data_IF_663821785128
#
_entry.id   IF_663821785128
#
_cell.length_a   1.000
_cell.length_b   1.000
_cell.length_c   1.000
_cell.angle_alpha   90.00
_cell.angle_beta   90.00
_cell.angle_gamma   90.00
#
_symmetry.space_group_name_H-M   'P 1'
#
loop_
_entity.id
_entity.type
_entity.pdbx_description
1 polymer ?
#
# COMPACT_ATOMS: atom_id res chain seq x y z
N UNK A 1 -37.40 -15.13 -20.74
CA UNK A 1 -36.55 -14.41 -20.26
C UNK A 1 -36.82 -12.81 -20.43
N UNK A 2 -37.58 -12.12 -19.45
CA UNK A 2 -37.63 -10.84 -19.09
C UNK A 2 -36.46 -9.88 -19.15
N UNK A 3 -36.88 -8.59 -19.72
CA UNK A 3 -36.34 -7.48 -19.24
C UNK A 3 -35.37 -7.46 -17.61
N UNK A 4 -36.52 -8.35 -16.66
CA UNK A 4 -35.89 -8.21 -15.81
C UNK A 4 -34.89 -9.22 -15.11
N UNK A 5 -35.51 -10.50 -15.99
CA UNK A 5 -33.97 -11.83 -15.94
C UNK A 5 -33.31 -11.29 -16.70
N UNK A 6 -32.88 -10.49 -17.31
CA UNK A 6 -31.55 -10.14 -17.62
C UNK A 6 -31.08 -9.33 -17.32
N UNK A 7 -31.46 -8.15 -16.54
CA UNK A 7 -30.58 -6.93 -15.84
C UNK A 7 -30.52 -7.47 -14.81
N UNK A 8 -31.24 -8.58 -14.09
CA UNK A 8 -30.20 -9.55 -12.59
C UNK A 8 -29.69 -10.35 -13.11
N UNK A 9 -29.10 -10.46 -14.40
CA UNK A 9 -27.83 -11.43 -14.55
C UNK A 9 -27.10 -10.95 -15.02
N UNK A 10 -26.96 -9.27 -15.30
CA UNK A 10 -26.23 -8.45 -16.00
C UNK A 10 -25.87 -7.94 -14.69
N UNK A 11 -26.43 -7.64 -13.32
CA UNK A 11 -26.09 -7.33 -12.03
C UNK A 11 -24.91 -8.34 -11.65
N UNK A 12 -25.61 -9.72 -11.28
CA UNK A 12 -24.75 -10.79 -10.95
C UNK A 12 -23.44 -10.66 -11.78
N UNK A 13 -23.52 -10.44 -13.06
CA UNK A 13 -21.74 -10.55 -13.73
C UNK A 13 -20.86 -9.67 -13.15
N UNK A 14 -21.74 -8.46 -13.51
CA UNK A 14 -21.04 -7.10 -12.81
C UNK A 14 -20.24 -7.10 -11.04
N UNK A 15 -21.28 -7.67 -10.52
CA UNK A 15 -21.04 -7.86 -9.14
C UNK A 15 -19.81 -8.70 -8.99
N UNK A 16 -19.71 -10.35 -9.86
CA UNK A 16 -18.80 -10.91 -9.44
C UNK A 16 -17.26 -10.58 -10.15
N UNK A 17 -17.49 -9.71 -11.20
CA UNK A 17 -16.55 -9.48 -11.58
C UNK A 17 -15.73 -8.28 -10.48
N UNK A 18 -16.38 -7.12 -10.27
CA UNK A 18 -16.35 -6.06 -9.04
C UNK A 18 -15.42 -6.84 -8.11
N UNK A 19 -15.88 -7.81 -7.55
CA UNK A 19 -15.54 -8.67 -6.29
C UNK A 19 -14.55 -9.27 -6.42
N UNK A 20 -14.16 -10.45 -7.83
CA UNK A 20 -12.88 -11.10 -8.14
C UNK A 20 -11.45 -9.99 -8.39
N UNK A 21 -11.86 -8.58 -9.18
CA UNK A 21 -10.96 -7.50 -8.95
C UNK A 21 -10.29 -7.06 -7.49
N UNK A 22 -11.04 -6.42 -6.82
CA UNK A 22 -11.06 -6.48 -5.30
C UNK A 22 -10.03 -7.31 -4.66
N UNK A 23 -10.43 -8.94 -4.81
CA UNK A 23 -9.64 -9.69 -4.03
C UNK A 23 -8.36 -9.89 -5.00
N UNK A 24 -8.17 -10.14 -6.29
CA UNK A 24 -7.12 -10.03 -6.99
C UNK A 24 -5.96 -8.89 -7.15
N UNK A 25 -6.82 -7.68 -6.20
CA UNK A 25 -6.11 -6.66 -6.03
C UNK A 25 -4.81 -6.31 -4.67
N UNK A 26 -5.94 -7.41 -3.98
CA UNK A 26 -5.52 -7.49 -2.33
C UNK A 26 -4.89 -9.04 -2.16
N UNK A 27 -3.55 -9.21 -2.51
CA UNK A 27 -3.12 -10.68 -2.05
C UNK A 27 -2.97 -10.27 -0.42
N UNK A 28 -3.61 -11.43 -0.03
CA UNK A 28 -3.83 -11.27 0.97
C UNK A 28 -2.99 -10.53 2.32
N UNK A 29 -3.73 -9.88 2.80
CA UNK A 29 -3.65 -8.47 4.08
C UNK A 29 -4.23 -9.67 5.29
N UNK A 30 -2.58 -10.38 5.93
CA UNK A 30 -3.16 -10.70 7.04
C UNK A 30 -4.50 -9.88 8.00
N UNK A 31 -5.22 -10.75 8.90
CA UNK A 31 -6.40 -9.39 9.89
C UNK A 31 -5.29 -9.21 11.10
N UNK A 32 -5.45 -7.58 10.98
CA UNK A 32 -5.27 -6.83 12.15
C UNK A 32 -6.31 -5.71 12.07
N UNK A 33 -6.50 -5.60 13.50
CA UNK A 33 -7.62 -4.61 13.32
C UNK A 33 -8.09 -3.15 13.14
N UNK A 34 -9.27 -2.84 12.46
CA UNK A 34 -9.66 -1.76 12.39
C UNK A 34 -9.38 -0.99 11.02
N UNK A 35 -10.04 0.06 10.51
CA UNK A 35 -11.85 0.58 10.84
C UNK A 35 -12.17 1.11 9.65
N UNK A 36 -13.08 0.51 8.99
CA UNK A 36 -14.01 1.45 7.69
C UNK A 36 -13.22 2.23 6.69
N UNK A 37 -13.47 1.89 5.59
CA UNK A 37 -13.50 2.10 4.03
C UNK A 37 -14.19 1.89 2.82
N UNK A 38 -15.32 2.77 2.93
CA UNK A 38 -16.29 2.82 2.08
C UNK A 38 -15.53 3.57 0.56
N UNK A 39 -15.83 3.33 -0.57
CA UNK A 39 -15.63 3.36 -1.78
C UNK A 39 -15.48 4.65 -2.35
N UNK A 40 -15.33 5.22 -3.02
CA UNK A 40 -15.15 6.19 -4.25
C UNK A 40 -15.41 7.32 -4.28
N UNK A 41 -14.97 8.49 -4.41
CA UNK A 41 -14.90 9.35 -5.20
C UNK A 41 -13.83 10.55 -5.96
N UNK A 42 -13.60 9.74 -6.80
CA UNK A 42 -12.54 10.72 -7.51
C UNK A 42 -12.88 11.69 -8.45
N UNK A 43 -12.98 12.90 -7.72
CA UNK A 43 -12.51 14.05 -8.06
C UNK A 43 -11.36 14.68 -9.12
N UNK A 44 -11.38 15.24 -9.78
CA UNK A 44 -10.12 16.52 -10.69
C UNK A 44 -9.72 17.33 -9.71
N UNK A 45 -8.36 16.80 -9.16
CA UNK A 45 -7.09 17.27 -7.99
C UNK A 45 -6.79 18.79 -8.75
N UNK A 46 -7.44 19.72 -7.81
CA UNK A 46 -6.46 21.39 -8.67
C UNK A 46 -5.09 21.04 -7.75
N UNK A 47 -4.04 21.66 -8.32
CA UNK A 47 -2.64 21.79 -7.96
C UNK A 47 -2.50 22.03 -6.38
N UNK A 48 -1.80 20.76 -5.70
CA UNK A 48 -0.67 20.62 -4.50
C UNK A 48 0.50 20.20 -4.68
N UNK A 49 1.02 21.57 -5.03
CA UNK A 49 2.83 21.55 -4.99
C UNK A 49 2.57 21.48 -3.01
N UNK A 50 2.76 20.02 -2.76
CA UNK A 50 2.47 19.57 -1.21
C UNK A 50 3.38 18.86 -0.83
N UNK A 51 4.54 17.90 -1.11
CA UNK A 51 5.21 17.66 -0.60
C UNK A 51 5.14 17.29 1.01
N UNK A 52 4.92 16.15 1.96
CA UNK A 52 5.34 16.60 2.74
C UNK A 52 6.09 17.33 3.82
N UNK A 53 5.66 18.41 4.68
CA UNK A 53 6.94 19.58 5.05
C UNK A 53 8.08 18.76 5.74
N UNK A 54 9.15 18.99 5.78
CA UNK A 54 10.40 18.26 6.63
C UNK A 54 9.70 18.36 8.01
N UNK A 55 9.58 17.96 8.83
CA UNK A 55 9.01 17.60 9.93
C UNK A 55 10.44 17.70 10.66
N UNK A 56 11.16 18.87 11.13
CA UNK A 56 11.81 18.97 12.67
C UNK A 56 12.00 17.99 13.46
N UNK A 57 13.10 17.27 13.55
CA UNK A 57 13.33 16.36 14.88
C UNK A 57 14.42 15.52 14.93
N UNK A 58 15.90 15.66 14.50
CA UNK A 58 16.95 15.39 14.68
C UNK A 58 17.11 13.81 15.17
N UNK A 59 18.11 13.23 13.74
CA UNK A 59 18.51 12.42 14.27
C UNK A 59 17.93 11.01 12.91
N UNK A 60 17.67 11.67 11.92
CA UNK A 60 16.60 11.16 10.14
C UNK A 60 18.52 10.34 10.12
N UNK A 61 18.28 9.06 10.11
CA UNK A 61 19.51 8.36 9.04
C UNK A 61 19.43 7.99 7.21
N UNK A 62 20.13 8.14 6.50
CA UNK A 62 19.82 8.03 5.44
C UNK A 62 20.55 6.48 4.94
N UNK A 63 19.34 5.52 4.37
CA UNK A 63 19.51 4.65 3.56
C UNK A 63 20.42 4.60 3.26
N UNK A 64 21.31 3.52 3.02
CA UNK A 64 22.75 2.76 2.58
C UNK A 64 22.65 2.68 1.00
N UNK A 65 21.19 2.20 0.45
CA UNK A 65 21.10 1.45 -0.87
C UNK A 65 20.17 2.87 -1.52
N UNK A 66 19.35 3.21 -1.47
CA UNK A 66 18.29 4.25 -1.73
C UNK A 66 18.48 5.72 -1.81
N UNK A 67 19.44 5.83 -0.71
CA UNK A 67 19.12 7.17 -0.43
C UNK A 67 18.60 7.88 0.37
N UNK A 68 17.47 7.40 0.40
CA UNK A 68 16.11 8.04 1.12
C UNK A 68 16.41 8.03 2.62
N UNK A 69 15.49 8.80 2.82
CA UNK A 69 15.29 8.77 4.84
C UNK A 69 14.57 8.00 5.45
N UNK A 70 15.45 7.68 6.69
CA UNK A 70 14.97 5.84 7.36
C UNK A 70 13.99 6.50 8.42
N UNK A 71 12.92 5.93 7.91
CA UNK A 71 11.93 6.34 8.86
C UNK A 71 11.98 6.96 10.46
N UNK A 72 11.61 7.79 11.09
CA UNK A 72 11.94 7.57 12.45
C UNK A 72 11.35 6.76 13.38
N UNK A 73 10.07 6.19 13.25
CA UNK A 73 9.64 4.76 14.06
C UNK A 73 10.61 3.87 13.75
N UNK A 74 11.08 3.63 12.92
CA UNK A 74 12.05 2.47 12.31
C UNK A 74 13.23 2.50 12.96
N UNK A 75 13.76 3.92 13.53
CA UNK A 75 15.12 4.13 14.07
C UNK A 75 14.79 4.36 15.65
N UNK A 76 13.66 4.58 16.41
CA UNK A 76 13.29 4.17 17.58
C UNK A 76 12.96 2.50 17.67
N UNK A 77 12.49 1.95 16.90
CA UNK A 77 12.35 0.31 17.07
C UNK A 77 13.85 -0.32 16.85
N UNK A 78 14.94 -0.07 15.95
CA UNK A 78 16.23 -0.23 15.71
C UNK A 78 16.99 0.47 14.93
N UNK A 79 17.28 1.34 16.62
CA UNK A 79 18.78 2.47 16.62
C UNK A 79 19.84 2.36 15.95
N UNK A 80 19.93 1.01 15.54
CA UNK A 80 21.57 0.73 14.52
C UNK A 80 20.54 0.63 12.98
N UNK A 81 19.69 0.68 12.47
CA UNK A 81 19.12 0.48 11.09
C UNK A 81 19.82 1.27 10.23
N UNK A 82 20.28 0.92 8.85
CA UNK A 82 21.54 1.19 7.97
C UNK A 82 20.29 1.21 6.72
N UNK A 83 19.55 0.71 6.28
CA UNK A 83 18.63 0.27 5.23
C UNK A 83 17.38 0.82 5.54
N UNK A 84 16.19 1.40 4.34
CA UNK A 84 15.00 1.63 4.41
C UNK A 84 14.13 0.11 4.83
N UNK A 85 13.07 0.15 5.28
CA UNK A 85 12.07 -1.23 5.23
C UNK A 85 12.07 -2.01 3.79
N UNK A 86 11.97 -1.22 2.85
CA UNK A 86 11.77 -1.58 1.80
C UNK A 86 13.21 -2.33 0.88
N UNK A 87 14.31 -1.44 0.94
CA UNK A 87 15.81 -2.08 0.74
C UNK A 87 15.83 -3.46 1.54
N UNK A 88 15.77 -3.45 3.03
CA UNK A 88 16.10 -4.26 3.75
C UNK A 88 15.30 -5.35 3.41
N UNK A 89 13.59 -5.42 3.05
CA UNK A 89 13.20 -6.53 1.99
C UNK A 89 13.71 -7.07 1.16
N UNK A 90 14.21 -6.38 0.37
CA UNK A 90 14.79 -6.74 -1.11
C UNK A 90 16.14 -7.63 -0.58
N UNK A 91 17.16 -7.11 -0.01
CA UNK A 91 17.82 -7.95 0.50
C UNK A 91 17.91 -9.37 0.78
N UNK A 92 16.78 -9.58 2.12
CA UNK A 92 16.56 -10.37 2.67
C UNK A 92 15.66 -11.70 1.66
N UNK A 93 15.19 -11.01 0.57
CA UNK A 93 14.30 -11.48 -0.60
C UNK A 93 15.85 -12.67 -1.21
N UNK A 94 16.83 -11.47 -1.84
CA UNK A 94 17.66 -11.73 -2.60
C UNK A 94 18.79 -12.92 -1.53
N UNK A 95 19.11 -12.63 -0.21
CA UNK A 95 19.47 -14.14 0.26
C UNK A 95 19.17 -14.98 0.57
N UNK A 96 17.55 -15.22 0.65
CA UNK A 96 16.57 -16.38 0.37
C UNK A 96 16.88 -17.29 -0.76
N UNK A 97 16.94 -16.40 -1.84
CA UNK A 97 16.98 -17.16 -3.26
C UNK A 97 18.26 -16.79 -4.32
N UNK A 98 19.30 -16.83 -3.50
CA UNK A 98 20.90 -16.45 -4.18
C UNK A 98 20.91 -18.11 -3.42
N UNK A 99 20.56 -18.96 -5.02
CA UNK A 99 21.06 -20.65 -4.76
C UNK A 99 21.25 -20.91 -6.02
#
# INVERSE_FOLDING_TARGET
>A
MDDIDQAQQNDEFFRRQALDAYFRRRPNTTPFHGTHSEAGNSGPHPESRGGPEPGAGTDGRICIDCEGEIEPERLKAVPEAVRCIDCQTKLEWRIRHAG
#
